data_IF_406175709151
#
_entry.id   IF_406175709151
#
_cell.length_a   1.000
_cell.length_b   1.000
_cell.length_c   1.000
_cell.angle_alpha   90.00
_cell.angle_beta   90.00
_cell.angle_gamma   90.00
#
_symmetry.space_group_name_H-M   'P 1'
#
loop_
_entity.id
_entity.type
_entity.pdbx_description
1 polymer ?
#
# COMPACT_ATOMS: atom_id res chain seq x y z
N UNK A 1 -11.34 -23.24 9.38
CA UNK A 1 -11.13 -22.39 10.86
C UNK A 1 -10.20 -22.32 11.23
N UNK A 2 -9.15 -20.99 10.60
CA UNK A 2 -7.88 -20.90 11.53
C UNK A 2 -7.87 -19.85 11.93
N UNK A 3 -7.10 -19.87 13.51
CA UNK A 3 -7.31 -19.59 14.86
C UNK A 3 -6.72 -18.23 14.13
N UNK A 4 -7.66 -17.13 15.15
CA UNK A 4 -7.42 -16.17 15.26
C UNK A 4 -5.90 -15.34 15.32
N UNK A 5 -5.08 -14.76 14.10
CA UNK A 5 -3.23 -14.43 14.69
C UNK A 5 -3.15 -13.20 14.45
N UNK A 6 -4.00 -12.26 15.74
CA UNK A 6 -3.11 -10.82 15.68
C UNK A 6 -1.57 -11.27 15.87
N UNK A 7 -1.01 -11.01 15.04
CA UNK A 7 0.33 -11.61 14.55
C UNK A 7 0.60 -11.04 13.37
N UNK A 8 0.66 -9.29 13.30
CA UNK A 8 0.96 -8.45 11.86
C UNK A 8 1.87 -7.49 12.38
N UNK A 9 2.19 -7.07 13.40
CA UNK A 9 3.10 -5.49 13.53
C UNK A 9 4.48 -6.50 13.72
N UNK A 10 4.01 -7.36 14.81
CA UNK A 10 5.76 -8.11 15.74
C UNK A 10 6.81 -8.89 14.54
N UNK A 11 6.07 -9.42 13.50
CA UNK A 11 6.20 -10.27 12.69
C UNK A 11 7.08 -9.13 11.45
N UNK A 12 6.63 -8.01 11.03
CA UNK A 12 7.89 -7.14 10.27
C UNK A 12 8.97 -6.83 10.85
N UNK A 13 8.72 -6.39 11.95
CA UNK A 13 10.12 -6.11 12.86
C UNK A 13 11.30 -7.28 12.89
N UNK A 14 10.80 -8.97 13.31
CA UNK A 14 11.36 -10.03 13.34
C UNK A 14 12.27 -10.16 12.23
N UNK A 15 11.72 -9.64 10.89
CA UNK A 15 11.94 -10.16 9.99
C UNK A 15 13.46 -9.38 9.32
N UNK A 16 13.22 -8.18 9.75
CA UNK A 16 14.16 -6.82 9.99
C UNK A 16 15.23 -6.99 10.52
N UNK A 17 15.52 -7.91 11.93
CA UNK A 17 16.17 -7.90 12.67
C UNK A 17 17.20 -9.04 12.19
N UNK A 18 16.86 -9.99 11.58
CA UNK A 18 17.74 -11.08 10.93
C UNK A 18 18.70 -11.21 9.79
N UNK A 19 18.45 -10.18 9.03
CA UNK A 19 19.20 -9.64 7.58
C UNK A 19 20.85 -8.79 8.18
N UNK A 20 20.73 -8.89 9.04
CA UNK A 20 21.98 -7.82 10.10
C UNK A 20 23.63 -8.10 9.49
N UNK A 21 23.64 -9.39 8.52
CA UNK A 21 25.42 -9.65 8.09
C UNK A 21 25.68 -9.87 6.82
N UNK A 22 24.70 -9.18 5.83
CA UNK A 22 25.14 -9.57 4.35
C UNK A 22 25.00 -8.53 3.44
N UNK A 23 26.48 -8.23 3.37
CA UNK A 23 26.91 -7.17 2.24
C UNK A 23 26.07 -5.90 1.99
N UNK A 24 27.13 -4.68 2.94
CA UNK A 24 27.20 -3.43 2.00
C UNK A 24 28.18 -4.04 1.10
N UNK A 25 27.81 -4.18 -0.49
CA UNK A 25 29.02 -3.48 -1.65
C UNK A 25 28.02 -3.41 -2.65
N UNK A 26 28.23 -1.95 -2.97
CA UNK A 26 28.74 -1.54 -4.40
C UNK A 26 27.65 -2.18 -5.53
N UNK A 27 26.77 -1.13 -6.40
CA UNK A 27 27.26 0.06 -7.39
C UNK A 27 26.46 0.81 -7.65
N UNK A 28 26.74 2.05 -8.17
CA UNK A 28 25.99 3.16 -8.60
C UNK A 28 26.04 2.47 -10.07
N UNK A 29 24.68 2.73 -10.76
CA UNK A 29 24.31 2.19 -12.05
C UNK A 29 22.98 3.35 -12.22
N UNK A 30 22.98 4.58 -12.53
CA UNK A 30 22.48 5.28 -13.06
C UNK A 30 22.47 5.71 -14.68
N UNK A 31 21.45 4.37 -14.74
CA UNK A 31 20.52 3.82 -16.23
C UNK A 31 19.82 5.08 -16.58
N UNK A 32 20.41 6.00 -17.16
CA UNK A 32 19.99 6.87 -18.38
C UNK A 32 18.15 6.44 -19.10
N UNK A 33 17.01 6.52 -18.23
CA UNK A 33 16.22 6.21 -18.86
C UNK A 33 15.73 7.43 -20.39
N UNK A 34 16.40 6.84 -21.07
CA UNK A 34 16.34 7.95 -22.46
C UNK A 34 14.81 8.05 -22.54
N UNK A 35 14.23 9.67 -22.02
CA UNK A 35 12.53 9.47 -22.09
C UNK A 35 12.07 9.82 -24.09
N UNK A 36 11.94 8.34 -24.41
CA UNK A 36 10.95 8.30 -25.73
C UNK A 36 9.97 9.20 -25.40
N UNK A 37 10.44 10.44 -26.30
CA UNK A 37 9.47 11.30 -27.13
C UNK A 37 8.33 10.60 -27.50
N UNK A 38 7.23 10.21 -27.05
CA UNK A 38 5.56 9.63 -27.88
C UNK A 38 5.74 10.45 -29.22
N UNK A 39 6.05 10.03 -30.29
CA UNK A 39 6.07 10.49 -31.61
C UNK A 39 4.76 10.26 -31.54
N UNK A 40 3.57 11.69 -31.71
CA UNK A 40 2.50 11.71 -31.54
C UNK A 40 1.77 11.28 -32.70
N UNK A 41 2.17 10.28 -33.27
CA UNK A 41 1.56 9.86 -34.54
C UNK A 41 -0.19 10.09 -34.61
N UNK A 42 -0.47 11.66 -35.73
CA UNK A 42 -2.03 12.06 -35.70
C UNK A 42 -2.43 10.97 -36.33
N UNK A 43 -2.83 9.99 -35.90
CA UNK A 43 -4.00 8.74 -36.06
C UNK A 43 -5.60 9.25 -35.07
N UNK A 44 -5.67 9.97 -35.46
CA UNK A 44 -7.14 9.92 -35.02
C UNK A 44 -8.40 9.43 -35.26
N UNK A 45 -8.26 7.91 -34.40
CA UNK A 45 -8.91 6.78 -34.79
C UNK A 45 -10.53 7.56 -34.06
N UNK A 46 -10.96 8.04 -34.78
CA UNK A 46 -12.42 8.08 -34.26
C UNK A 46 -13.00 7.00 -33.68
N UNK A 47 -14.15 7.78 -32.73
CA UNK A 47 -14.54 7.08 -31.91
C UNK A 47 -15.42 6.11 -32.72
N UNK A 48 -15.76 5.10 -32.23
CA UNK A 48 -16.53 4.20 -33.00
C UNK A 48 -17.92 4.59 -33.48
N UNK A 49 -18.29 4.60 -34.56
CA UNK A 49 -19.48 4.98 -34.72
C UNK A 49 -21.49 4.04 -34.09
N UNK A 50 -21.57 4.65 -33.48
CA UNK A 50 -22.77 4.42 -32.26
C UNK A 50 -23.65 3.28 -33.80
N UNK A 51 -23.41 1.66 -33.40
CA UNK A 51 -24.29 1.05 -33.86
C UNK A 51 -25.65 0.94 -33.67
N UNK A 52 -26.52 0.71 -34.76
CA UNK A 52 -28.37 0.42 -34.64
C UNK A 52 -28.06 -1.24 -34.08
N UNK A 53 -29.62 -0.98 -33.26
CA UNK A 53 -29.80 -1.97 -32.84
C UNK A 53 -30.23 -3.49 -33.25
N UNK A 54 -30.13 -3.57 -34.75
CA UNK A 54 -29.96 -4.54 -35.63
C UNK A 54 -28.40 -4.77 -36.23
N UNK A 55 -27.42 -4.21 -35.95
CA UNK A 55 -25.67 -3.75 -36.20
C UNK A 55 -24.92 -4.25 -34.85
N UNK A 56 -25.73 -4.78 -33.87
CA UNK A 56 -25.49 -5.41 -32.47
C UNK A 56 -25.36 -6.58 -32.27
N UNK A 57 -23.98 -7.21 -32.40
CA UNK A 57 -24.25 -8.60 -32.17
C UNK A 57 -25.18 -9.03 -31.00
N UNK A 58 -26.15 -10.35 -31.63
CA UNK A 58 -26.65 -10.56 -30.51
C UNK A 58 -25.44 -11.19 -29.00
N UNK A 59 -26.75 -11.05 -27.68
CA UNK A 59 -25.86 -11.57 -26.46
C UNK A 59 -25.45 -13.28 -26.55
N UNK A 60 -24.00 -13.24 -26.17
CA UNK A 60 -23.69 -14.82 -26.00
C UNK A 60 -24.50 -15.27 -25.24
N UNK A 61 -25.01 -14.85 -24.02
CA UNK A 61 -25.84 -15.19 -22.93
C UNK A 61 -27.33 -14.65 -22.66
N UNK A 62 -28.30 -15.13 -22.40
CA UNK A 62 -29.45 -14.51 -22.38
C UNK A 62 -29.44 -13.17 -20.47
N UNK A 63 -30.19 -12.11 -21.30
CA UNK A 63 -29.57 -11.05 -20.46
C UNK A 63 -30.76 -11.14 -19.00
N UNK A 64 -31.64 -12.25 -18.91
CA UNK A 64 -32.33 -12.72 -17.58
C UNK A 64 -31.46 -13.50 -16.98
N UNK A 65 -30.46 -14.32 -17.64
CA UNK A 65 -29.34 -15.07 -17.09
C UNK A 65 -28.38 -14.54 -16.56
N UNK A 66 -27.61 -13.34 -17.29
CA UNK A 66 -26.96 -12.61 -16.83
C UNK A 66 -27.46 -11.75 -15.07
N UNK A 67 -28.61 -11.31 -15.80
CA UNK A 67 -29.21 -10.82 -14.26
C UNK A 67 -29.49 -11.54 -12.95
N UNK A 68 -29.85 -12.83 -13.65
CA UNK A 68 -29.92 -13.69 -12.15
C UNK A 68 -28.53 -14.18 -11.52
N UNK A 69 -27.61 -14.24 -12.43
CA UNK A 69 -26.21 -15.06 -12.20
C UNK A 69 -25.86 -13.54 -11.30
N UNK A 70 -25.48 -12.57 -11.56
CA UNK A 70 -25.29 -11.08 -10.89
C UNK A 70 -25.40 -11.04 -9.90
N UNK A 71 -27.39 -11.32 -9.15
CA UNK A 71 -28.31 -11.45 -8.03
C UNK A 71 -27.57 -12.30 -7.22
N UNK A 72 -27.41 -13.53 -7.66
CA UNK A 72 -26.63 -14.95 -6.96
C UNK A 72 -25.50 -14.19 -6.55
N UNK A 73 -24.23 -13.80 -7.13
CA UNK A 73 -23.29 -13.43 -6.95
C UNK A 73 -23.21 -12.38 -5.95
N UNK A 74 -24.01 -11.31 -5.68
CA UNK A 74 -24.50 -10.34 -5.07
C UNK A 74 -24.61 -11.01 -3.79
N UNK A 75 -25.49 -11.87 -3.44
CA UNK A 75 -26.15 -12.17 -2.63
C UNK A 75 -24.78 -13.52 -2.04
N UNK A 76 -24.03 -13.99 -2.75
CA UNK A 76 -23.02 -14.87 -1.79
C UNK A 76 -21.68 -13.88 -1.89
N UNK A 77 -21.62 -12.48 -2.18
CA UNK A 77 -20.40 -11.20 -1.84
C UNK A 77 -21.05 -10.53 -0.39
N UNK A 78 -22.14 -11.07 -0.12
CA UNK A 78 -23.15 -10.87 1.19
C UNK A 78 -22.49 -11.38 2.41
N UNK A 79 -21.50 -12.32 1.86
CA UNK A 79 -21.14 -14.07 3.13
C UNK A 79 -19.76 -13.48 2.81
N UNK A 80 -19.22 -12.86 4.15
CA UNK A 80 -17.72 -12.54 4.55
C UNK A 80 -17.12 -13.94 4.22
N UNK A 81 -16.13 -14.44 2.96
CA UNK A 81 -15.40 -15.88 2.99
C UNK A 81 -14.53 -15.09 2.45
N UNK A 82 -12.90 -15.51 3.10
CA UNK A 82 -12.00 -15.46 2.29
C UNK A 82 -12.37 -16.46 1.39
N UNK A 83 -12.29 -15.84 -0.06
CA UNK A 83 -12.23 -16.52 -1.53
C UNK A 83 -10.87 -16.47 -1.38
N UNK A 84 -10.30 -17.83 -1.86
CA UNK A 84 -9.27 -18.29 -2.38
C UNK A 84 -8.48 -17.94 -3.80
N UNK A 85 -8.58 -16.26 -4.36
CA UNK A 85 -8.54 -15.91 -5.39
C UNK A 85 -7.21 -16.58 -6.14
N UNK A 86 -7.89 -17.09 -7.47
CA UNK A 86 -6.85 -17.51 -8.49
C UNK A 86 -6.28 -16.51 -9.07
N UNK A 87 -5.39 -16.61 -9.42
CA UNK A 87 -4.64 -15.37 -10.36
C UNK A 87 -5.30 -14.93 -11.40
N UNK A 88 -6.03 -13.65 -11.98
CA UNK A 88 -6.86 -13.14 -13.02
C UNK A 88 -5.61 -13.89 -13.93
N UNK A 89 -6.52 -14.16 -15.04
CA UNK A 89 -5.67 -14.37 -16.42
C UNK A 89 -5.11 -12.73 -16.65
N UNK A 90 -4.21 -12.09 -16.54
CA UNK A 90 -3.53 -10.70 -16.49
C UNK A 90 -4.60 -10.19 -16.71
N UNK A 91 -5.31 -9.32 -15.99
CA UNK A 91 -6.49 -8.75 -15.81
C UNK A 91 -6.46 -7.22 -15.48
N UNK A 92 -5.95 -6.21 -16.25
CA UNK A 92 -5.57 -5.20 -15.45
C UNK A 92 -4.47 -4.83 -14.99
N UNK A 93 -3.01 -5.50 -15.25
CA UNK A 93 -1.90 -5.22 -14.46
C UNK A 93 -1.56 -4.22 -15.91
N UNK A 94 -0.77 -3.27 -14.83
CA UNK A 94 -0.03 -2.10 -16.18
C UNK A 94 1.23 -2.66 -16.20
N UNK A 95 1.92 -3.18 -16.80
CA UNK A 95 3.40 -4.39 -17.04
C UNK A 95 4.35 -3.55 -16.64
N UNK A 96 4.62 -2.27 -17.03
CA UNK A 96 4.93 -1.33 -16.69
C UNK A 96 5.58 -0.60 -14.94
N UNK A 97 4.30 -0.99 -14.47
CA UNK A 97 4.11 -0.32 -13.15
C UNK A 97 4.41 -1.91 -11.90
N UNK A 98 4.97 -2.79 -12.61
CA UNK A 98 5.62 -4.11 -11.71
C UNK A 98 6.79 -4.08 -11.37
N UNK A 99 7.69 -3.72 -12.27
CA UNK A 99 9.07 -3.18 -11.54
C UNK A 99 9.47 -1.90 -10.80
N UNK A 100 8.37 -1.30 -10.91
CA UNK A 100 8.57 -0.15 -10.04
C UNK A 100 8.13 -0.16 -8.67
N UNK A 101 6.55 -1.20 -8.88
CA UNK A 101 6.48 -1.31 -7.32
C UNK A 101 7.13 -2.51 -6.86
N UNK A 102 8.27 -3.36 -7.02
CA UNK A 102 9.31 -3.98 -6.83
C UNK A 102 10.29 -3.24 -6.33
N UNK A 103 10.52 -2.12 -6.82
CA UNK A 103 11.54 -1.02 -6.31
C UNK A 103 11.16 -0.15 -5.57
N UNK A 104 9.90 0.56 -5.31
CA UNK A 104 9.47 0.82 -4.29
C UNK A 104 9.48 0.26 -3.05
N UNK A 105 8.91 -1.07 -3.33
CA UNK A 105 9.29 -2.16 -1.86
C UNK A 105 10.54 -2.11 -1.86
N UNK A 106 11.68 -2.30 -2.59
CA UNK A 106 13.09 -2.27 -2.22
C UNK A 106 13.62 -0.97 -1.45
N UNK A 107 13.22 0.15 -2.09
CA UNK A 107 13.54 1.42 -1.24
C UNK A 107 12.86 1.57 0.26
N UNK A 108 11.82 1.17 0.32
CA UNK A 108 11.11 1.16 0.99
C UNK A 108 11.58 -0.14 2.40
N UNK A 109 12.15 -0.65 2.05
CA UNK A 109 12.69 -1.84 3.04
C UNK A 109 14.09 -0.66 3.69
N UNK A 110 14.85 -0.51 2.37
CA UNK A 110 16.23 0.33 2.71
C UNK A 110 15.93 1.47 3.99
N UNK A 111 15.01 2.29 3.30
CA UNK A 111 14.50 3.38 3.83
C UNK A 111 14.37 2.64 5.73
N UNK A 112 13.31 2.23 6.02
CA UNK A 112 13.34 1.81 6.68
C UNK A 112 14.67 1.04 7.54
N UNK A 113 15.32 0.54 7.15
CA UNK A 113 16.47 0.05 7.72
C UNK A 113 17.38 1.17 8.06
N UNK A 114 17.45 2.05 7.17
CA UNK A 114 18.54 3.45 7.53
C UNK A 114 18.02 4.07 8.80
N UNK A 115 16.80 4.35 8.52
CA UNK A 115 16.14 5.09 9.58
C UNK A 115 16.71 4.11 10.98
N UNK A 116 15.89 3.31 10.82
CA UNK A 116 16.41 2.30 12.09
C UNK A 116 17.69 2.26 12.80
N UNK A 117 18.78 2.58 12.01
CA UNK A 117 20.20 2.87 12.18
C UNK A 117 20.14 3.85 13.01
N UNK A 118 19.66 5.17 12.46
CA UNK A 118 19.84 6.53 12.60
C UNK A 118 18.96 6.53 13.69
N UNK A 119 17.54 6.26 14.10
CA UNK A 119 17.04 6.32 15.48
C UNK A 119 17.66 5.79 16.72
N UNK A 120 18.87 4.74 16.65
CA UNK A 120 19.52 4.23 17.62
C UNK A 120 20.85 4.96 17.97
N UNK A 121 20.89 5.89 17.30
CA UNK A 121 21.99 6.88 17.39
C UNK A 121 21.83 8.68 17.36
N UNK A 122 20.71 8.97 16.98
CA UNK A 122 19.91 9.82 17.01
C UNK A 122 18.40 10.07 17.90
N UNK A 123 18.73 10.99 19.16
CA UNK A 123 17.70 11.53 20.02
C UNK A 123 16.03 11.71 19.10
N UNK A 124 15.32 11.01 19.37
CA UNK A 124 13.73 11.61 18.47
C UNK A 124 13.05 12.28 19.75
N UNK A 125 12.21 13.12 19.72
CA UNK A 125 11.73 13.12 20.32
C UNK A 125 9.71 13.79 19.93
N UNK A 126 8.76 13.67 20.55
CA UNK A 126 7.50 13.46 20.08
C UNK A 126 6.67 14.31 21.04
N UNK A 127 5.92 15.07 20.91
CA UNK A 127 5.16 15.96 21.33
C UNK A 127 3.98 15.32 21.72
N UNK A 128 3.79 14.80 23.26
CA UNK A 128 2.71 14.01 23.25
C UNK A 128 1.31 14.50 23.54
N UNK A 129 0.72 15.68 23.04
CA UNK A 129 -0.08 16.51 22.86
C UNK A 129 -0.70 16.83 20.77
N UNK A 130 0.24 17.80 20.76
CA UNK A 130 0.04 17.50 19.12
C UNK A 130 0.97 16.90 18.21
N UNK A 131 1.26 15.96 18.35
CA UNK A 131 2.22 15.04 17.91
C UNK A 131 3.27 15.19 16.89
N UNK A 132 3.91 16.98 17.75
CA UNK A 132 5.36 17.34 16.41
C UNK A 132 6.57 16.13 16.93
N UNK A 133 7.26 16.71 15.63
CA UNK A 133 8.26 15.46 16.13
C UNK A 133 9.47 16.31 16.14
N UNK A 134 10.20 16.13 16.94
CA UNK A 134 11.97 16.48 16.41
C UNK A 134 13.01 15.91 16.99
N UNK A 135 13.92 15.79 15.73
CA UNK A 135 15.02 14.57 15.19
C UNK A 135 16.36 15.71 16.03
N UNK A 136 17.22 14.93 17.25
CA UNK A 136 18.56 15.88 17.35
C UNK A 136 18.34 16.85 18.61
N UNK A 137 19.21 16.83 19.06
CA UNK A 137 19.93 16.97 20.65
C UNK A 137 19.52 18.80 21.12
N UNK A 138 19.20 19.17 22.07
CA UNK A 138 17.77 18.82 22.80
C UNK A 138 16.80 19.68 22.12
N UNK A 139 15.64 19.68 22.21
CA UNK A 139 14.33 19.93 21.80
C UNK A 139 13.92 21.43 21.78
N UNK A 140 13.27 22.32 20.89
CA UNK A 140 13.24 23.76 20.68
C UNK A 140 11.96 24.07 21.96
N UNK A 141 12.22 25.10 22.06
CA UNK A 141 11.27 25.62 23.35
C UNK A 141 10.56 26.40 22.76
N UNK A 142 10.42 26.35 21.20
CA UNK A 142 9.12 26.97 20.29
C UNK A 142 7.61 27.11 20.86
N UNK A 143 7.14 27.85 21.27
CA UNK A 143 5.78 28.19 21.78
C UNK A 143 4.51 28.15 20.55
N UNK A 144 4.89 26.68 19.92
CA UNK A 144 4.21 26.62 18.85
C UNK A 144 2.72 25.20 19.03
N UNK A 145 2.39 24.70 20.29
CA UNK A 145 1.70 24.06 20.90
C UNK A 145 0.22 24.39 20.59
N UNK A 146 -0.40 24.16 19.67
CA UNK A 146 -2.02 24.88 19.30
C UNK A 146 -2.86 23.91 19.21
N UNK A 147 -3.26 22.74 19.87
CA UNK A 147 -4.21 21.47 19.80
C UNK A 147 -5.42 21.58 21.47
N UNK A 148 -6.12 21.25 21.22
CA UNK A 148 -7.08 20.60 22.36
C UNK A 148 -5.81 19.99 23.18
N UNK A 149 -5.74 20.21 24.66
CA UNK A 149 -4.90 19.80 25.77
C UNK A 149 -3.30 20.38 25.71
N UNK A 150 -3.45 21.52 24.77
CA UNK A 150 -1.80 22.44 25.06
C UNK A 150 -2.29 23.20 26.40
N UNK A 151 -0.64 23.41 26.76
CA UNK A 151 -0.46 24.07 27.97
C UNK A 151 -0.75 25.62 27.96
N UNK A 152 -1.09 26.44 28.58
CA UNK A 152 -1.48 27.49 28.43
C UNK A 152 -0.15 28.47 27.77
N UNK A 153 1.44 28.35 28.31
CA UNK A 153 2.15 29.09 27.72
C UNK A 153 2.35 28.44 25.73
N UNK A 154 1.78 27.59 25.75
CA UNK A 154 1.75 26.62 24.23
C UNK A 154 3.53 26.19 24.20
N UNK A 155 3.68 25.59 24.86
CA UNK A 155 5.25 24.74 24.89
C UNK A 155 4.59 23.39 24.80
N UNK A 156 5.59 22.83 23.87
CA UNK A 156 5.56 21.26 23.85
C UNK A 156 5.63 20.95 25.15
N UNK A 157 5.02 19.15 25.07
CA UNK A 157 5.46 18.75 26.34
C UNK A 157 5.99 17.09 25.33
N UNK A 158 7.49 17.75 25.40
CA UNK A 158 8.66 16.52 24.76
C UNK A 158 8.52 15.61 25.23
N UNK A 159 8.39 14.44 24.74
CA UNK A 159 8.72 12.58 25.28
C UNK A 159 9.39 11.80 24.31
N UNK A 160 10.26 10.76 24.73
CA UNK A 160 11.14 10.05 23.87
C UNK A 160 10.07 9.50 22.65
N UNK A 161 10.96 9.49 21.40
CA UNK A 161 10.05 9.07 20.22
C UNK A 161 10.82 7.94 19.58
N UNK A 162 9.93 7.24 18.91
CA UNK A 162 10.37 6.12 17.78
C UNK A 162 10.19 6.83 16.44
N UNK A 163 10.94 5.89 15.75
CA UNK A 163 10.65 5.70 14.39
C UNK A 163 9.22 5.73 13.67
N UNK A 164 8.15 5.11 14.43
CA UNK A 164 6.83 5.54 14.12
C UNK A 164 6.27 7.19 14.30
N UNK A 165 6.96 7.93 14.51
CA UNK A 165 6.57 9.19 14.68
C UNK A 165 7.80 9.81 13.56
N UNK A 166 8.51 9.76 12.87
CA UNK A 166 9.71 9.90 12.10
C UNK A 166 8.72 9.28 10.93
N UNK A 167 8.07 8.10 10.34
CA UNK A 167 7.32 7.50 9.53
C UNK A 167 6.58 6.73 9.78
N UNK A 168 5.85 7.53 10.00
CA UNK A 168 3.61 7.13 10.13
C UNK A 168 3.41 6.25 9.29
N UNK A 169 3.33 5.01 9.63
CA UNK A 169 2.59 4.18 8.91
C UNK A 169 1.07 4.30 8.71
N UNK A 170 1.11 4.48 7.07
CA UNK A 170 -0.82 5.06 6.93
C UNK A 170 -1.27 3.17 6.75
N UNK A 171 -2.12 2.97 6.91
CA UNK A 171 -2.93 1.62 6.97
C UNK A 171 -4.05 1.81 5.82
N UNK A 172 -3.81 0.51 5.54
CA UNK A 172 -5.10 0.14 4.34
C UNK A 172 -5.93 -1.04 4.83
N UNK A 173 -6.95 -1.24 3.68
CA UNK A 173 -7.30 -2.74 4.00
C UNK A 173 -6.53 -3.52 2.68
N UNK A 174 -6.64 -4.76 3.11
CA UNK A 174 -6.06 -5.62 2.15
C UNK A 174 -7.57 -6.09 1.64
N UNK A 175 -7.39 -5.35 0.27
CA UNK A 175 -8.18 -5.88 -1.14
C UNK A 175 -7.25 -7.66 -1.90
N UNK A 176 -7.82 -8.46 -1.44
CA UNK A 176 -7.53 -10.05 -1.73
C UNK A 176 -7.92 -10.02 -3.23
N UNK A 177 -9.18 -9.75 -3.90
CA UNK A 177 -9.22 -9.01 -5.09
C UNK A 177 -9.16 -7.97 -5.85
N UNK A 178 -8.75 -7.73 -6.60
CA UNK A 178 -8.31 -6.95 -7.42
C UNK A 178 -9.36 -5.67 -7.63
N UNK A 179 -10.25 -6.79 -8.70
CA UNK A 179 -11.46 -6.07 -9.27
C UNK A 179 -12.43 -6.20 -8.32
N UNK A 180 -12.44 -6.51 -6.93
CA UNK A 180 -13.10 -6.76 -6.02
C UNK A 180 -13.97 -5.50 -5.80
N UNK A 181 -15.10 -6.03 -5.13
CA UNK A 181 -15.98 -4.15 -4.14
C UNK A 181 -15.14 -4.14 -3.53
N UNK A 182 -15.04 -2.76 -2.84
CA UNK A 182 -14.39 -2.10 -1.86
C UNK A 182 -14.53 -2.65 -0.47
N UNK A 183 -14.21 -2.75 0.69
CA UNK A 183 -14.68 -3.18 1.99
C UNK A 183 -15.46 -2.06 2.42
N UNK A 184 -16.40 -3.04 3.06
CA UNK A 184 -17.59 -2.09 3.44
C UNK A 184 -17.58 -2.25 5.31
N UNK A 185 -18.12 -1.21 5.70
CA UNK A 185 -18.19 -0.84 7.25
C UNK A 185 -18.31 -2.37 7.93
N UNK A 186 -19.07 -3.00 7.88
CA UNK A 186 -19.43 -4.41 8.57
C UNK A 186 -18.62 -5.25 8.97
N UNK A 187 -17.68 -5.25 7.75
CA UNK A 187 -16.39 -5.98 7.54
C UNK A 187 -15.17 -5.59 7.70
N UNK A 188 -15.01 -4.67 8.37
CA UNK A 188 -13.87 -3.79 8.56
C UNK A 188 -13.13 -4.66 9.55
N UNK A 189 -13.63 -5.12 10.85
CA UNK A 189 -12.92 -5.46 11.07
C UNK A 189 -12.71 -7.58 11.04
N UNK A 190 -12.89 -7.90 10.08
CA UNK A 190 -12.90 -9.37 9.14
C UNK A 190 -12.19 -9.15 8.16
N UNK A 191 -11.46 -8.19 7.90
CA UNK A 191 -10.41 -7.68 6.76
C UNK A 191 -9.00 -7.75 7.34
N UNK A 192 -7.77 -7.97 6.90
CA UNK A 192 -6.18 -7.55 7.24
C UNK A 192 -6.43 -6.29 6.80
N UNK A 193 -5.89 -5.79 8.02
CA UNK A 193 -4.84 -4.12 7.62
C UNK A 193 -3.41 -4.25 7.17
N UNK A 194 -3.01 -3.90 6.06
CA UNK A 194 -1.17 -3.62 5.40
C UNK A 194 -0.95 -2.27 5.12
N UNK A 195 0.60 -1.61 5.48
CA UNK A 195 0.72 -0.67 5.05
C UNK A 195 0.14 -0.26 3.55
N UNK A 196 -0.26 1.33 3.30
CA UNK A 196 -0.88 1.42 2.03
C UNK A 196 0.02 1.68 0.85
N UNK A 197 1.11 1.83 1.23
CA UNK A 197 2.65 1.66 0.11
C UNK A 197 2.50 -0.01 -0.18
N UNK A 198 2.47 -0.99 0.91
CA UNK A 198 2.89 -2.31 0.06
C UNK A 198 1.36 -2.55 -0.61
N UNK A 199 0.13 -1.96 -0.10
CA UNK A 199 -1.22 -2.69 -0.60
C UNK A 199 -1.05 -1.89 -1.67
N UNK A 200 -0.47 -0.66 -2.18
CA UNK A 200 -0.46 -0.30 -3.96
C UNK A 200 0.37 -1.35 -4.72
N UNK A 201 1.42 -1.67 -4.36
CA UNK A 201 2.44 -2.74 -4.79
C UNK A 201 1.86 -3.67 -5.60
N UNK A 202 0.93 -4.48 -4.17
CA UNK A 202 0.30 -5.55 -4.52
C UNK A 202 -0.56 -5.39 -5.68
N UNK A 203 -1.47 -4.40 -6.09
CA UNK A 203 -2.17 -3.99 -6.90
C UNK A 203 -1.69 -3.67 -8.03
N UNK A 204 -0.57 -3.21 -7.84
CA UNK A 204 0.27 -3.19 -9.26
C UNK A 204 1.14 -4.11 -9.89
N UNK A 205 0.92 -5.41 -8.68
CA UNK A 205 1.29 -6.95 -9.79
C UNK A 205 2.21 -7.51 -8.76
N UNK A 206 2.94 -6.93 -7.72
CA UNK A 206 3.51 -7.71 -6.99
C UNK A 206 2.76 -8.87 -6.07
N UNK A 207 3.60 -10.25 -5.64
CA UNK A 207 3.00 -10.79 -4.92
C UNK A 207 3.21 -11.09 -3.46
N UNK A 208 2.47 -10.97 -2.79
CA UNK A 208 2.04 -11.28 -1.64
C UNK A 208 3.62 -12.09 -0.93
N UNK A 209 3.90 -13.20 -2.02
CA UNK A 209 4.98 -14.01 -1.85
C UNK A 209 6.31 -13.70 -1.55
N UNK A 210 6.46 -12.49 -2.62
CA UNK A 210 7.86 -11.63 -2.14
C UNK A 210 8.15 -11.15 -1.35
N UNK A 211 6.98 -10.44 -0.61
CA UNK A 211 7.62 -9.78 0.81
C UNK A 211 7.83 -11.00 2.10
N UNK A 212 7.17 -12.09 1.49
CA UNK A 212 7.81 -13.20 2.63
C UNK A 212 8.97 -13.99 2.10
N UNK A 213 9.44 -13.35 0.94
CA UNK A 213 10.55 -14.40 0.55
C UNK A 213 12.22 -14.13 0.88
N UNK A 214 12.64 -15.57 1.37
CA UNK A 214 13.86 -14.89 1.71
C UNK A 214 14.64 -15.09 0.16
N UNK A 215 15.20 -13.58 -0.06
CA UNK A 215 16.67 -13.44 -0.38
C UNK A 215 17.46 -14.09 0.41
#
# INVERSE_FOLDING_TARGET
MFPRRARTILHFNQIISKRCNAKISATNELKNYACALYSTGLGYVGLPRRLSKSDKKPWVTDINEVKRKARLEKKERRVVREVTLSPPENGLLVKELIPVAHEVLAARSELFTCISILADSIPIHSCSVCGEVHVGSPPHQIRTCNVSGSKNNKEHTWASGGIEHVLPIVESFHLYDRLGRAVSHNERLQVDRIPAVVELCIQAGVDILWINKPN
#
